data_IF_235451628281
#
_entry.id   IF_235451628281
#
_cell.length_a   1.000
_cell.length_b   1.000
_cell.length_c   1.000
_cell.angle_alpha   90.00
_cell.angle_beta   90.00
_cell.angle_gamma   90.00
#
_symmetry.space_group_name_H-M   'P 1'
#
loop_
_entity.id
_entity.type
_entity.pdbx_description
1 polymer ?
#
# COMPACT_ATOMS: atom_id res chain seq x y z
N UNK A 1 2.49 -0.78 -21.49
CA UNK A 1 1.87 -0.07 -20.72
C UNK A 1 1.59 -1.57 -19.50
N UNK A 2 1.08 -2.64 -19.53
CA UNK A 2 1.04 -3.52 -19.16
C UNK A 2 2.07 -3.95 -17.65
N UNK A 3 3.32 -3.72 -17.74
CA UNK A 3 4.43 -3.55 -16.91
C UNK A 3 4.31 -2.35 -16.74
N UNK A 4 4.42 -1.58 -16.72
CA UNK A 4 4.54 -0.20 -16.18
C UNK A 4 3.50 0.30 -14.48
N UNK A 5 1.79 -0.38 -14.94
CA UNK A 5 1.25 -0.62 -14.08
C UNK A 5 1.67 -1.39 -12.48
N UNK A 6 2.57 -2.53 -12.96
CA UNK A 6 2.66 -3.35 -12.20
C UNK A 6 3.89 -2.54 -11.10
N UNK A 7 4.62 -2.07 -11.94
CA UNK A 7 5.70 -1.51 -11.43
C UNK A 7 5.52 -0.49 -10.41
N UNK A 8 4.17 0.15 -11.15
CA UNK A 8 3.71 1.45 -10.01
C UNK A 8 3.25 1.11 -9.13
N UNK A 9 2.65 0.36 -9.31
CA UNK A 9 2.01 -0.17 -7.55
C UNK A 9 2.60 -1.26 -6.72
N UNK A 10 3.91 -1.77 -7.14
CA UNK A 10 4.97 -2.15 -6.46
C UNK A 10 5.69 -1.04 -5.85
N UNK A 11 5.49 0.10 -6.23
CA UNK A 11 6.54 0.75 -5.64
C UNK A 11 5.30 2.09 -4.47
N UNK A 12 4.16 1.78 -5.14
CA UNK A 12 3.10 2.53 -4.01
C UNK A 12 2.99 1.45 -2.90
N UNK A 13 2.98 0.10 -3.16
CA UNK A 13 3.25 -0.75 -1.66
C UNK A 13 4.56 -0.08 -1.16
N UNK A 14 5.35 -0.38 -1.57
CA UNK A 14 6.75 -0.13 -1.15
C UNK A 14 7.10 1.23 -0.02
N UNK A 15 6.42 2.34 -0.53
CA UNK A 15 6.45 3.51 -0.16
C UNK A 15 5.19 3.44 0.58
N UNK A 16 4.05 3.16 0.84
CA UNK A 16 3.36 2.60 2.08
C UNK A 16 3.75 1.96 2.85
N UNK A 17 4.54 0.68 3.26
CA UNK A 17 5.34 0.48 3.82
C UNK A 17 6.35 0.34 4.08
N UNK A 18 7.12 1.75 3.85
CA UNK A 18 7.92 2.58 4.51
C UNK A 18 7.35 3.68 5.26
N UNK A 19 6.71 4.51 4.97
CA UNK A 19 5.85 4.90 5.62
C UNK A 19 4.85 4.37 6.77
N UNK A 20 4.54 3.81 7.47
CA UNK A 20 4.02 2.71 8.18
C UNK A 20 4.86 2.32 9.28
N UNK A 21 6.87 2.76 9.19
CA UNK A 21 7.95 2.44 9.71
C UNK A 21 8.27 3.44 9.98
N UNK A 22 8.05 4.49 9.47
CA UNK A 22 8.22 5.73 9.83
C UNK A 22 7.30 6.38 10.55
N UNK A 23 7.87 7.92 11.43
CA UNK A 23 6.90 8.56 12.16
C UNK A 23 6.71 9.61 11.24
N UNK A 24 5.97 10.43 10.91
CA UNK A 24 5.67 11.59 10.58
C UNK A 24 6.78 12.67 10.56
N UNK A 25 7.41 12.44 11.62
CA UNK A 25 8.16 13.79 11.91
C UNK A 25 9.83 13.19 11.53
N UNK A 26 9.79 11.92 10.71
CA UNK A 26 11.27 11.29 9.92
C UNK A 26 11.36 12.22 8.82
N UNK A 27 12.32 12.69 8.59
CA UNK A 27 13.14 13.50 7.47
C UNK A 27 12.60 12.63 6.07
N UNK A 28 13.03 11.11 5.90
CA UNK A 28 12.69 10.53 5.14
C UNK A 28 11.17 10.48 4.69
N UNK A 29 10.14 10.68 5.71
CA UNK A 29 8.89 10.67 6.06
C UNK A 29 8.25 11.43 4.26
N UNK A 30 8.51 12.87 4.37
CA UNK A 30 8.18 13.17 3.11
C UNK A 30 8.43 12.85 1.50
N UNK A 31 9.81 12.09 1.86
CA UNK A 31 10.48 11.41 0.57
C UNK A 31 9.51 10.52 -0.35
N UNK A 32 8.67 9.94 0.62
CA UNK A 32 8.31 8.60 0.36
C UNK A 32 6.80 9.11 0.37
N UNK A 33 6.20 10.52 0.66
CA UNK A 33 4.93 10.92 0.64
C UNK A 33 4.90 11.82 -1.13
N UNK A 34 6.00 12.15 -1.51
CA UNK A 34 6.55 12.22 -2.82
C UNK A 34 6.36 11.17 -4.10
N UNK A 35 6.99 10.11 -3.53
CA UNK A 35 7.27 9.00 -4.06
C UNK A 35 5.51 8.43 -4.35
N UNK A 36 4.81 8.54 -3.53
CA UNK A 36 3.45 7.91 -3.33
C UNK A 36 2.36 8.98 -4.46
N UNK A 37 2.67 10.24 -4.61
CA UNK A 37 2.37 11.15 -5.36
C UNK A 37 2.80 11.34 -7.23
N UNK A 38 4.11 10.73 -7.20
CA UNK A 38 4.24 10.11 -8.57
C UNK A 38 3.54 9.25 -9.27
N UNK A 39 3.51 8.08 -8.04
CA UNK A 39 3.23 5.99 -9.06
C UNK A 39 1.70 6.14 -8.73
N UNK A 40 1.34 7.41 -7.98
CA UNK A 40 -0.35 7.02 -7.53
C UNK A 40 -1.70 7.23 -8.52
N UNK A 41 -1.34 7.84 -9.44
CA UNK A 41 -1.90 8.04 -11.09
C UNK A 41 -1.87 6.81 -12.01
N UNK A 42 -0.31 6.31 -11.67
CA UNK A 42 -0.17 5.12 -12.45
C UNK A 42 -0.85 3.66 -12.00
N UNK A 43 -0.64 3.41 -10.94
CA UNK A 43 -1.20 2.92 -9.79
C UNK A 43 -2.54 2.43 -10.00
N UNK A 44 -3.35 3.63 -10.40
CA UNK A 44 -4.66 3.06 -10.13
C UNK A 44 -5.87 2.77 -11.24
N UNK A 45 -4.75 2.43 -12.02
CA UNK A 45 -5.53 1.33 -13.04
C UNK A 45 -4.88 -0.07 -12.59
N UNK A 46 -4.30 -0.43 -11.45
CA UNK A 46 -3.77 -1.89 -10.39
C UNK A 46 -4.99 -2.70 -10.54
N UNK A 47 -4.11 -3.65 -9.99
CA UNK A 47 -5.21 -4.80 -9.47
C UNK A 47 -6.41 -4.15 -8.23
N UNK A 48 -7.65 -4.63 -8.52
CA UNK A 48 -8.65 -4.18 -7.87
C UNK A 48 -8.55 -4.16 -6.37
N UNK A 49 -7.78 -5.38 -6.15
CA UNK A 49 -7.94 -5.83 -4.21
C UNK A 49 -6.84 -4.32 -3.78
N UNK A 50 -5.89 -3.79 -4.52
CA UNK A 50 -5.42 -2.72 -4.32
C UNK A 50 -6.09 -1.57 -3.87
N UNK A 51 -7.09 -1.64 -3.86
CA UNK A 51 -8.16 -0.01 -4.47
C UNK A 51 -8.16 0.50 -3.01
N UNK A 52 -8.24 -0.20 -1.84
CA UNK A 52 -8.20 0.68 -0.26
C UNK A 52 -6.85 1.32 0.05
N UNK A 53 -5.87 0.32 -0.55
CA UNK A 53 -4.35 0.86 -0.67
C UNK A 53 -4.25 1.76 -0.84
N UNK A 54 -4.48 1.57 -2.29
CA UNK A 54 -4.48 2.84 -3.02
C UNK A 54 -5.42 4.13 -2.68
N UNK A 55 -6.72 4.12 -1.88
CA UNK A 55 -7.45 5.20 -1.55
C UNK A 55 -6.76 5.86 -0.48
N UNK A 56 -6.34 5.02 0.91
CA UNK A 56 -5.94 5.63 1.63
C UNK A 56 -4.52 6.11 1.42
N UNK A 57 -3.41 5.94 0.03
CA UNK A 57 -2.18 6.27 0.24
C UNK A 57 -2.42 7.75 -0.92
N UNK A 58 -3.65 8.25 -1.36
CA UNK A 58 -3.84 9.17 -2.11
C UNK A 58 -4.48 10.56 -0.53
N UNK A 59 -5.41 9.64 0.40
CA UNK A 59 -5.95 10.24 1.02
C UNK A 59 -4.44 11.03 2.19
N UNK A 60 -3.38 10.63 2.20
CA UNK A 60 -2.04 10.40 3.16
C UNK A 60 -2.12 11.60 2.35
N UNK A 61 -1.13 11.44 1.08
CA UNK A 61 -0.86 12.60 -0.12
C UNK A 61 -0.94 13.43 -0.15
N UNK A 62 -2.61 14.26 0.53
CA UNK A 62 -2.91 15.19 -0.04
C UNK A 62 -3.58 15.78 1.52
N UNK A 63 -2.75 15.07 2.50
CA UNK A 63 -3.49 15.60 3.72
C UNK A 63 -2.09 16.79 4.20
N UNK A 64 -2.67 17.83 4.66
CA UNK A 64 -1.65 18.51 5.15
C UNK A 64 -1.06 19.19 6.66
N UNK A 65 -1.83 18.90 7.48
CA UNK A 65 -1.68 19.21 8.73
C UNK A 65 -1.52 17.72 9.79
N UNK A 66 -0.68 17.83 10.28
CA UNK A 66 -0.04 16.78 11.21
C UNK A 66 -1.52 15.64 11.87
N UNK A 67 -2.26 16.23 12.21
CA UNK A 67 -3.12 14.89 12.57
C UNK A 67 -4.13 14.63 11.49
N UNK A 68 -4.05 15.01 10.60
CA UNK A 68 -4.54 14.37 9.82
C UNK A 68 -3.65 13.42 9.14
N UNK A 69 -2.05 13.80 8.78
CA UNK A 69 -1.55 12.49 8.57
C UNK A 69 -1.53 12.07 9.43
N UNK A 70 -1.57 11.99 10.64
CA UNK A 70 -1.47 10.50 11.87
C UNK A 70 -2.74 9.79 11.56
N UNK A 71 -3.71 10.44 10.91
CA UNK A 71 -5.16 9.32 10.99
C UNK A 71 -4.83 8.88 9.40
N UNK A 72 -4.63 9.68 8.56
CA UNK A 72 -4.41 8.82 7.24
C UNK A 72 -3.63 7.67 7.27
N UNK A 73 -2.54 7.88 7.86
CA UNK A 73 -1.03 6.98 7.99
C UNK A 73 -1.43 5.89 8.54
N UNK A 74 -2.74 5.61 10.08
CA UNK A 74 -3.31 4.96 10.37
C UNK A 74 -4.35 4.21 9.79
N UNK A 75 -4.99 4.70 8.71
CA UNK A 75 -5.67 3.96 7.39
C UNK A 75 -4.61 3.47 6.72
N UNK A 76 -4.24 4.07 6.25
CA UNK A 76 -2.87 3.54 5.46
C UNK A 76 -2.58 1.91 5.62
N UNK A 77 -2.16 2.20 7.05
CA UNK A 77 -1.45 0.93 7.97
C UNK A 77 -2.31 -0.06 7.83
N UNK A 78 -3.93 0.08 8.45
CA UNK A 78 -4.76 -1.01 8.39
C UNK A 78 -4.66 -1.48 6.81
N UNK A 79 -5.40 -0.46 6.25
CA UNK A 79 -5.72 -1.17 4.40
C UNK A 79 -4.01 -2.09 4.02
N UNK A 80 -3.07 -1.79 4.33
CA UNK A 80 -1.96 -2.61 4.12
C UNK A 80 -2.03 -3.42 4.62
N UNK A 81 -1.84 -3.84 6.13
CA UNK A 81 -2.16 -5.03 6.36
C UNK A 81 -3.21 -5.90 6.22
N UNK A 82 -4.59 -5.39 5.85
CA UNK A 82 -5.65 -6.32 5.52
C UNK A 82 -4.72 -6.78 3.84
N UNK A 83 -4.58 -5.96 3.50
CA UNK A 83 -3.88 -6.31 1.79
C UNK A 83 -2.87 -7.73 2.16
N UNK A 84 -2.32 -7.58 2.65
CA UNK A 84 -1.24 -8.41 2.86
C UNK A 84 -1.68 -9.76 3.39
N UNK A 85 -2.26 -9.54 4.34
CA UNK A 85 -2.88 -10.74 5.35
C UNK A 85 -4.00 -11.91 4.22
N UNK A 86 -5.05 -10.69 2.99
CA UNK A 86 -5.47 -11.65 1.89
C UNK A 86 -4.96 -11.98 0.83
N UNK A 87 -3.57 -11.44 0.63
CA UNK A 87 -2.61 -12.39 -0.31
C UNK A 87 -1.91 -13.50 0.74
N UNK A 88 -1.57 -13.24 1.87
CA UNK A 88 -1.01 -14.35 2.13
C UNK A 88 -2.20 -15.56 2.61
N UNK A 89 -3.62 -15.13 2.86
CA UNK A 89 -4.51 -16.21 3.15
C UNK A 89 -4.11 -16.78 1.71
N UNK A 90 -4.61 -16.28 0.61
CA UNK A 90 -4.78 -16.37 -1.10
C UNK A 90 -4.00 -17.50 -1.10
N UNK A 91 -2.44 -17.26 -0.96
CA UNK A 91 -1.42 -17.86 -1.10
C UNK A 91 -1.53 -19.43 -0.19
N UNK A 92 -1.39 -19.43 1.19
CA UNK A 92 -1.95 -20.29 1.89
C UNK A 92 -3.06 -21.47 1.25
N UNK A 93 -3.95 -20.85 0.91
CA UNK A 93 -5.12 -21.90 0.29
C UNK A 93 -4.75 -22.06 -1.21
N UNK A 94 -3.82 -21.62 -1.59
CA UNK A 94 -3.53 -22.26 -2.47
C UNK A 94 -2.33 -23.49 -2.49
N UNK A 95 -1.40 -23.62 -1.29
CA UNK A 95 -0.58 -24.68 -0.83
C UNK A 95 -1.45 -25.73 0.05
N UNK A 96 -2.28 -25.51 0.41
CA UNK A 96 -3.04 -26.26 1.31
C UNK A 96 -3.79 -27.22 1.07
N UNK A 97 -4.45 -27.29 -0.75
CA UNK A 97 -4.87 -28.34 -1.36
C UNK A 97 -3.47 -29.60 -1.13
N UNK A 98 -2.73 -29.73 -0.99
CA UNK A 98 -1.58 -30.30 -1.40
C UNK A 98 -1.28 -31.66 -0.23
N UNK A 99 -1.83 -31.40 0.68
CA UNK A 99 -1.80 -31.63 2.43
C UNK A 99 -2.81 -32.71 2.51
N UNK A 100 -4.01 -32.90 2.01
CA UNK A 100 -5.47 -33.68 2.57
C UNK A 100 -5.88 -34.89 1.34
N UNK A 101 -4.76 -35.31 0.53
CA UNK A 101 -4.51 -36.21 -0.12
C UNK A 101 -3.88 -37.24 0.07
N UNK A 102 -3.05 -37.29 1.40
CA UNK A 102 -2.24 -38.00 1.38
C UNK A 102 -2.55 -38.98 3.19
#
# INVERSE_FOLDING_TARGET
>A
MKDQHICACQLMIAASAALCMHSVRDENYQVHVDILRECLPDAAHGPADLGPVWTAARDLSQSEDGRAQDAALTRLNTALRRYFVQRVGALYAAWSPVVMEG
#
